data_IF_241946035478
#
_entry.id   IF_241946035478
#
_cell.length_a   1.000
_cell.length_b   1.000
_cell.length_c   1.000
_cell.angle_alpha   90.00
_cell.angle_beta   90.00
_cell.angle_gamma   90.00
#
_symmetry.space_group_name_H-M   'P 1'
#
loop_
_entity.id
_entity.type
_entity.pdbx_description
1 polymer ?
#
# COMPACT_ATOMS: atom_id res chain seq x y z
N UNK A 1 -4.45 -20.35 -1.99
CA UNK A 1 -5.28 -20.90 -0.85
C UNK A 1 -3.87 -20.05 0.55
N UNK A 2 -4.00 -19.19 1.27
CA UNK A 2 -3.64 -18.09 2.05
C UNK A 2 -2.89 -19.63 3.40
N UNK A 3 -2.11 -19.58 3.44
CA UNK A 3 -1.38 -19.89 4.43
C UNK A 3 -0.52 -19.89 5.70
N UNK A 4 -2.14 -19.63 6.92
CA UNK A 4 -1.52 -18.92 8.01
C UNK A 4 -0.83 -19.86 8.72
N UNK A 5 0.43 -19.00 9.03
CA UNK A 5 1.13 -19.48 9.87
C UNK A 5 1.53 -18.84 11.06
N UNK A 6 1.31 -19.72 12.26
CA UNK A 6 1.75 -19.01 13.92
C UNK A 6 3.12 -18.68 14.24
N UNK A 7 2.69 -17.29 14.85
CA UNK A 7 4.21 -16.76 15.13
C UNK A 7 4.10 -16.89 16.29
N UNK A 8 5.00 -17.16 17.35
CA UNK A 8 5.58 -16.75 18.67
C UNK A 8 6.67 -15.17 18.39
N UNK A 9 6.17 -14.06 18.77
CA UNK A 9 7.07 -13.27 19.29
C UNK A 9 7.13 -12.24 20.38
N UNK A 10 8.22 -12.44 21.04
CA UNK A 10 8.59 -11.23 22.17
C UNK A 10 8.16 -9.62 21.98
N UNK A 11 7.39 -9.10 22.89
CA UNK A 11 7.15 -7.60 22.91
C UNK A 11 6.71 -7.18 24.22
N UNK A 12 7.77 -5.74 24.11
CA UNK A 12 7.40 -5.03 25.47
C UNK A 12 6.58 -4.70 26.56
N UNK A 13 6.35 -4.89 27.26
CA UNK A 13 4.44 -4.78 28.06
C UNK A 13 3.89 -3.72 27.77
N UNK A 14 3.90 -2.56 27.23
CA UNK A 14 3.52 -1.14 26.67
C UNK A 14 2.37 -2.04 25.57
N UNK A 15 3.48 -2.36 24.15
CA UNK A 15 3.15 -2.67 23.04
C UNK A 15 2.23 -3.78 23.16
N UNK A 16 1.88 -5.05 24.44
CA UNK A 16 0.53 -6.16 24.61
C UNK A 16 -0.37 -5.00 25.26
N UNK A 17 0.01 -4.17 26.06
CA UNK A 17 -1.53 -3.14 26.61
C UNK A 17 -1.84 -2.39 24.99
N UNK A 18 -0.90 -2.38 24.39
CA UNK A 18 -1.41 -0.95 23.48
C UNK A 18 -2.26 -2.31 22.42
N UNK A 19 -1.57 -3.40 22.06
CA UNK A 19 -2.55 -4.86 21.56
C UNK A 19 -4.07 -4.62 22.04
N UNK A 20 -4.32 -5.09 23.36
CA UNK A 20 -5.13 -4.91 24.04
C UNK A 20 -6.59 -3.89 23.71
N UNK A 21 -6.06 -2.86 24.03
CA UNK A 21 -6.48 -1.60 23.65
C UNK A 21 -6.95 -1.61 21.92
N UNK A 22 -6.63 -1.62 21.28
CA UNK A 22 -6.82 -1.93 19.62
C UNK A 22 -7.67 -3.29 19.99
N UNK A 23 -7.80 -4.03 20.41
CA UNK A 23 -8.24 -5.58 20.44
C UNK A 23 -9.66 -5.21 20.70
N UNK A 24 -9.94 -4.13 22.01
CA UNK A 24 -11.13 -4.30 22.70
C UNK A 24 -11.70 -3.49 21.79
N UNK A 25 -11.28 -1.82 20.93
CA UNK A 25 -11.75 -0.86 20.07
C UNK A 25 -12.50 -1.14 18.61
N UNK A 26 -11.42 -2.22 18.28
CA UNK A 26 -11.52 -2.86 17.13
C UNK A 26 -12.82 -4.32 17.12
N UNK A 27 -13.09 -4.74 18.15
CA UNK A 27 -13.65 -5.78 18.71
C UNK A 27 -13.32 -7.44 18.05
N UNK A 28 -11.78 -7.32 18.01
CA UNK A 28 -11.04 -8.66 17.41
C UNK A 28 -10.81 -9.11 18.76
N UNK A 29 -9.71 -10.21 18.15
CA UNK A 29 -8.59 -10.53 19.06
C UNK A 29 -7.37 -9.38 18.98
N UNK A 30 -6.22 -10.01 20.22
CA UNK A 30 -5.33 -9.46 20.30
C UNK A 30 -4.38 -9.85 19.01
N UNK A 31 -4.13 -11.21 18.84
CA UNK A 31 -3.31 -11.36 16.99
C UNK A 31 -4.48 -10.88 16.24
N UNK A 32 -5.37 -10.86 16.02
CA UNK A 32 -6.71 -9.95 14.90
C UNK A 32 -6.36 -8.49 14.91
N UNK A 33 -5.89 -7.82 15.97
CA UNK A 33 -5.38 -6.58 16.27
C UNK A 33 -3.92 -6.09 15.80
N UNK A 34 -3.01 -7.04 16.23
CA UNK A 34 -1.67 -7.23 15.48
C UNK A 34 -1.57 -7.61 13.92
N UNK A 35 -2.71 -8.30 13.58
CA UNK A 35 -2.64 -8.77 11.81
C UNK A 35 -2.90 -7.32 11.40
N UNK A 36 -4.30 -6.97 11.76
CA UNK A 36 -4.52 -5.28 11.23
C UNK A 36 -3.78 -4.30 11.03
N UNK A 37 -2.79 -4.26 12.14
CA UNK A 37 -2.04 -3.36 11.96
C UNK A 37 -0.52 -3.22 11.10
N UNK A 38 -0.69 -4.80 11.07
CA UNK A 38 0.71 -5.05 10.37
C UNK A 38 0.45 -5.20 8.53
N UNK A 39 -0.85 -5.68 8.82
CA UNK A 39 -1.26 -5.15 6.87
C UNK A 39 -1.57 -4.04 6.60
N UNK A 40 -1.58 -2.78 7.70
CA UNK A 40 -2.12 -1.35 7.25
C UNK A 40 -0.41 -0.97 7.48
N UNK A 41 0.09 -1.54 7.66
CA UNK A 41 1.49 -1.17 7.39
C UNK A 41 2.00 -1.39 6.47
N UNK A 42 1.57 -3.06 5.92
CA UNK A 42 2.17 -3.56 4.41
C UNK A 42 1.80 -2.50 3.11
N UNK A 43 1.04 -2.19 3.53
CA UNK A 43 -0.53 -2.11 2.38
C UNK A 43 0.37 -0.04 2.08
N UNK A 44 0.76 0.83 3.06
CA UNK A 44 1.31 1.78 3.60
C UNK A 44 2.59 2.00 2.22
N UNK A 45 3.40 0.80 2.95
CA UNK A 45 4.44 0.19 2.07
C UNK A 45 4.97 0.56 0.63
N UNK A 46 3.79 -0.20 0.30
CA UNK A 46 3.16 -0.35 -0.91
C UNK A 46 3.14 0.78 -2.08
N UNK A 47 1.99 1.47 -1.06
CA UNK A 47 1.44 2.94 -1.79
C UNK A 47 3.23 3.62 -1.80
N UNK A 48 3.82 3.49 -0.61
CA UNK A 48 5.17 4.68 -0.67
C UNK A 48 5.65 4.19 -1.70
N UNK A 49 6.12 2.91 -2.22
CA UNK A 49 6.99 2.58 -3.06
C UNK A 49 6.27 2.69 -4.43
N UNK A 50 5.47 2.95 -4.88
CA UNK A 50 4.37 3.26 -5.94
C UNK A 50 4.74 4.91 -6.09
N UNK A 51 4.45 5.51 -5.21
CA UNK A 51 4.28 7.03 -4.98
C UNK A 51 5.86 7.71 -5.44
N UNK A 52 7.02 6.80 -5.01
CA UNK A 52 8.49 6.96 -5.28
C UNK A 52 8.67 6.13 -6.83
N UNK A 53 7.83 5.32 -7.27
CA UNK A 53 8.03 5.45 -9.04
C UNK A 53 7.52 6.02 -9.58
N UNK A 54 6.58 6.43 -9.22
CA UNK A 54 6.07 7.10 -10.12
C UNK A 54 6.85 8.77 -10.47
N UNK A 55 7.52 9.28 -8.94
CA UNK A 55 8.54 9.97 -9.12
C UNK A 55 9.47 9.74 -10.06
N UNK A 56 9.79 9.10 -9.72
CA UNK A 56 10.81 8.27 -10.82
C UNK A 56 11.06 8.44 -12.26
N UNK A 57 9.97 8.08 -12.79
CA UNK A 57 9.52 8.13 -13.84
C UNK A 57 9.19 9.42 -14.60
N UNK A 58 8.65 10.11 -13.82
CA UNK A 58 7.62 11.17 -14.13
C UNK A 58 8.58 11.83 -15.19
N UNK A 59 9.95 12.32 -15.42
CA UNK A 59 10.69 13.22 -16.25
C UNK A 59 10.24 12.20 -17.43
N UNK A 60 10.77 10.83 -17.20
CA UNK A 60 10.63 9.95 -18.85
C UNK A 60 8.97 9.92 -19.30
N UNK A 61 7.98 9.67 -18.10
CA UNK A 61 6.78 10.36 -18.86
C UNK A 61 6.65 11.54 -19.66
N UNK A 62 6.60 12.40 -19.12
CA UNK A 62 6.60 13.65 -19.92
C UNK A 62 7.26 13.63 -21.29
N UNK A 63 8.34 13.54 -21.54
CA UNK A 63 9.22 13.32 -22.77
C UNK A 63 8.84 12.62 -23.69
N UNK A 64 8.11 11.34 -22.98
CA UNK A 64 6.94 10.16 -23.51
C UNK A 64 6.08 10.77 -24.32
N UNK A 65 5.30 11.58 -23.34
CA UNK A 65 3.80 11.98 -23.87
C UNK A 65 3.85 13.29 -24.66
N UNK A 66 4.97 14.21 -24.39
CA UNK A 66 5.52 15.33 -25.30
C UNK A 66 5.47 14.85 -26.50
N UNK A 67 6.71 13.66 -27.01
CA UNK A 67 6.79 13.62 -27.91
C UNK A 67 6.04 12.46 -29.00
N UNK A 68 4.69 11.67 -28.06
CA UNK A 68 3.56 11.21 -28.59
C UNK A 68 2.18 11.44 -29.14
N UNK A 69 1.84 12.46 -28.21
CA UNK A 69 0.87 13.75 -27.86
C UNK A 69 0.32 14.37 -29.67
N UNK A 70 1.56 14.27 -30.44
CA UNK A 70 1.40 15.16 -31.71
C UNK A 70 0.48 13.71 -32.45
N UNK A 71 1.28 12.80 -32.71
CA UNK A 71 1.17 11.26 -32.99
C UNK A 71 0.11 10.91 -33.10
N UNK A 72 -0.56 10.72 -31.29
CA UNK A 72 -2.10 10.41 -30.68
C UNK A 72 -2.97 11.13 -31.53
N UNK A 73 -2.93 12.26 -31.93
CA UNK A 73 -4.21 13.36 -31.96
C UNK A 73 -4.32 12.74 -33.91
N UNK A 74 -3.04 12.17 -34.82
CA UNK A 74 -3.46 12.01 -35.56
C UNK A 74 -3.97 11.01 -36.28
N UNK A 75 -3.98 10.11 -35.33
CA UNK A 75 -4.57 8.56 -35.82
C UNK A 75 -5.48 8.16 -34.51
N UNK A 76 -5.77 9.06 -33.33
CA UNK A 76 -7.23 8.59 -32.56
C UNK A 76 -7.91 10.02 -33.07
N UNK A 77 -9.58 9.46 -33.36
CA UNK A 77 -10.71 9.96 -33.79
C UNK A 77 -11.35 10.34 -32.66
N UNK A 78 -11.72 12.17 -33.27
CA UNK A 78 -12.41 12.72 -32.23
C UNK A 78 -13.64 12.08 -31.81
N UNK A 79 -13.91 11.38 -30.69
CA UNK A 79 -15.12 10.89 -29.77
C UNK A 79 -16.24 11.82 -29.60
N UNK A 80 -16.92 11.89 -30.41
CA UNK A 80 -17.73 12.92 -30.08
C UNK A 80 -18.99 12.42 -29.16
#
# INVERSE_FOLDING_TARGET
MSEIVKVTISLHRNLISLADMLARERNTSRSGAIAIVLQELAEERERLAMIEGYKAMAEQHREFAAMTLPLANEVLPEWK
#
